data_IF_482399575758
#
_entry.id   IF_482399575758
#
_cell.length_a   1.000
_cell.length_b   1.000
_cell.length_c   1.000
_cell.angle_alpha   90.00
_cell.angle_beta   90.00
_cell.angle_gamma   90.00
#
_symmetry.space_group_name_H-M   'P 1'
#
loop_
_entity.id
_entity.type
_entity.pdbx_description
1 polymer ?
#
# COMPACT_ATOMS: atom_id res chain seq x y z
N UNK A 1 -15.78 0.13 -12.95
CA UNK A 1 -14.87 -1.41 -13.01
C UNK A 1 -13.56 -0.91 -12.11
N UNK A 2 -13.01 0.28 -12.29
CA UNK A 2 -11.46 0.40 -11.63
C UNK A 2 -11.83 1.17 -9.97
N UNK A 3 -12.88 1.91 -9.70
CA UNK A 3 -13.15 2.51 -8.76
C UNK A 3 -12.86 2.08 -7.27
N UNK A 4 -13.32 0.98 -7.51
CA UNK A 4 -13.30 0.51 -5.67
C UNK A 4 -11.78 -0.55 -5.67
N UNK A 5 -10.93 -0.70 -6.76
CA UNK A 5 -9.95 -1.29 -6.42
C UNK A 5 -8.55 -0.03 -6.42
N UNK A 6 -9.22 1.18 -7.11
CA UNK A 6 -8.24 2.17 -7.05
C UNK A 6 -8.32 2.80 -5.84
N UNK A 7 -9.21 3.04 -5.02
CA UNK A 7 -10.02 3.47 -3.57
C UNK A 7 -9.23 2.49 -2.70
N UNK A 8 -9.17 1.50 -2.86
CA UNK A 8 -8.84 0.51 -1.71
C UNK A 8 -7.40 0.84 -2.12
N UNK A 9 -6.40 0.68 -3.32
CA UNK A 9 -5.14 0.81 -3.36
C UNK A 9 -4.65 2.31 -2.36
N UNK A 10 -5.46 3.10 -2.52
CA UNK A 10 -4.65 4.56 -2.09
C UNK A 10 -5.07 4.39 -0.74
N UNK A 11 -6.76 3.81 -0.28
CA UNK A 11 -7.02 4.03 1.34
C UNK A 11 -5.52 3.26 2.12
N UNK A 12 -5.37 1.92 1.33
CA UNK A 12 -4.29 1.05 2.00
C UNK A 12 -2.68 1.91 2.26
N UNK A 13 -2.70 3.00 1.09
CA UNK A 13 -1.84 3.84 1.61
C UNK A 13 -1.55 4.98 1.99
N UNK A 14 -2.85 5.75 2.01
CA UNK A 14 -2.75 6.98 2.88
C UNK A 14 -4.09 6.47 4.56
N UNK A 15 -3.98 5.11 4.78
CA UNK A 15 -5.05 5.59 6.27
C UNK A 15 -6.20 6.17 5.97
N UNK A 16 -6.48 7.23 5.42
CA UNK A 16 -7.50 7.98 5.56
C UNK A 16 -8.75 7.99 4.76
N UNK A 17 -9.61 7.62 5.01
CA UNK A 17 -10.94 7.18 3.75
C UNK A 17 -11.10 8.53 3.01
N UNK A 18 -11.56 9.32 3.60
CA UNK A 18 -11.37 10.61 2.76
C UNK A 18 -10.48 11.30 2.01
N UNK A 19 -9.20 11.26 2.32
CA UNK A 19 -8.30 11.68 1.56
C UNK A 19 -8.15 10.38 0.37
N UNK A 20 -8.10 9.16 0.69
CA UNK A 20 -8.38 7.79 -0.73
C UNK A 20 -9.36 8.92 -1.92
N UNK A 21 -10.79 8.98 -1.11
CA UNK A 21 -12.15 9.22 -1.92
C UNK A 21 -11.30 10.31 -3.02
N UNK A 22 -10.86 11.21 -2.06
CA UNK A 22 -10.34 12.96 -3.40
C UNK A 22 -9.47 12.25 -4.26
N UNK A 23 -8.16 11.63 -3.54
CA UNK A 23 -7.22 10.92 -4.26
C UNK A 23 -7.59 10.65 -5.55
N UNK A 24 -8.74 9.14 -5.81
CA UNK A 24 -9.64 8.55 -6.57
C UNK A 24 -10.05 9.44 -7.57
N UNK A 25 -10.72 10.18 -7.08
CA UNK A 25 -11.31 11.59 -8.23
C UNK A 25 -10.58 12.06 -8.87
N UNK A 26 -9.23 12.54 -8.19
CA UNK A 26 -8.40 13.26 -8.91
C UNK A 26 -7.37 12.43 -9.91
N UNK A 27 -7.31 11.01 -9.58
CA UNK A 27 -6.82 9.97 -10.28
C UNK A 27 -7.97 10.30 -11.49
N UNK A 28 -9.51 10.22 -11.21
CA UNK A 28 -9.79 10.11 -12.95
C UNK A 28 -10.09 10.97 -13.46
N UNK A 29 -10.35 12.46 -12.73
CA UNK A 29 -9.65 13.64 -13.50
C UNK A 29 -8.91 13.94 -14.27
N UNK A 30 -7.44 13.50 -13.97
CA UNK A 30 -6.19 13.30 -14.61
C UNK A 30 -6.30 12.34 -16.12
N UNK A 31 -6.81 11.04 -15.19
CA UNK A 31 -6.99 10.00 -16.43
C UNK A 31 -7.61 10.57 -17.75
N UNK A 32 -8.86 11.62 -17.24
CA UNK A 32 -9.73 12.03 -18.42
C UNK A 32 -8.82 13.08 -19.05
N UNK A 33 -8.50 14.13 -18.40
CA UNK A 33 -7.50 15.00 -19.04
C UNK A 33 -6.73 14.69 -19.94
N UNK A 34 -5.62 13.32 -19.57
CA UNK A 34 -4.80 12.91 -20.18
C UNK A 34 -5.11 11.55 -20.92
N UNK A 35 -6.46 11.50 -21.72
CA UNK A 35 -6.80 10.26 -21.96
C UNK A 35 -6.03 9.61 -23.74
N UNK A 36 -5.52 11.26 -24.43
CA UNK A 36 -4.88 10.91 -25.75
C UNK A 36 -3.62 10.76 -25.28
N UNK A 37 -3.03 10.83 -23.93
CA UNK A 37 -1.32 10.38 -23.44
C UNK A 37 -1.26 8.62 -23.50
N UNK A 38 -2.95 8.40 -22.75
CA UNK A 38 -2.73 6.54 -22.87
C UNK A 38 -2.20 6.01 -24.09
N UNK A 39 -1.12 5.11 -23.98
CA UNK A 39 -0.70 3.74 -25.22
C UNK A 39 -1.55 2.76 -24.60
N UNK A 40 -2.07 1.90 -25.42
CA UNK A 40 -2.15 0.14 -25.14
C UNK A 40 -1.10 -0.42 -24.84
N UNK A 41 0.29 -0.38 -24.66
CA UNK A 41 1.24 -1.23 -24.54
C UNK A 41 0.87 -1.56 -23.29
N UNK A 42 0.40 -0.47 -22.09
CA UNK A 42 0.17 -1.41 -20.75
C UNK A 42 -1.40 -0.81 -20.59
N UNK A 43 -1.79 -2.17 -19.64
CA UNK A 43 -3.27 -2.05 -19.05
C UNK A 43 -3.62 -0.91 -18.66
N UNK A 44 -4.83 -0.34 -18.54
CA UNK A 44 -5.80 0.70 -18.11
C UNK A 44 -5.18 0.48 -16.63
N UNK A 45 -5.43 -0.22 -15.97
CA UNK A 45 -4.98 -0.19 -14.61
C UNK A 45 -3.99 0.29 -14.09
N UNK A 46 -2.81 -0.34 -14.66
CA UNK A 46 -1.07 0.30 -14.81
C UNK A 46 -1.21 1.51 -15.34
N UNK A 47 -1.76 2.32 -16.06
CA UNK A 47 -1.41 3.82 -16.04
C UNK A 47 -2.49 3.74 -15.34
N UNK A 48 -3.40 3.87 -14.80
CA UNK A 48 -4.28 4.66 -13.60
C UNK A 48 -3.44 4.28 -12.47
N UNK A 49 -2.82 3.41 -12.16
CA UNK A 49 -1.90 3.79 -10.32
C UNK A 49 -0.91 4.08 -10.53
N UNK A 50 -0.49 4.19 -12.07
CA UNK A 50 1.07 5.45 -12.47
C UNK A 50 0.14 6.72 -11.74
N UNK A 51 -1.03 6.92 -12.21
CA UNK A 51 -1.76 8.54 -12.14
C UNK A 51 -1.46 8.48 -10.61
N UNK A 52 -2.33 7.28 -9.81
CA UNK A 52 -2.33 7.92 -8.19
C UNK A 52 -1.12 7.72 -7.63
N UNK A 53 -0.23 6.69 -8.02
CA UNK A 53 0.99 6.85 -7.38
C UNK A 53 1.91 8.14 -7.30
N UNK A 54 2.09 8.69 -8.33
CA UNK A 54 2.63 9.88 -8.48
C UNK A 54 2.25 11.03 -7.71
N UNK A 55 0.30 11.15 -7.71
CA UNK A 55 -0.24 11.75 -7.31
C UNK A 55 -0.18 11.91 -5.19
N UNK A 56 0.03 10.61 -4.69
CA UNK A 56 0.09 10.31 -3.61
C UNK A 56 1.92 10.67 -2.86
N UNK A 57 2.29 10.20 -4.07
CA UNK A 57 4.58 11.14 -4.11
C UNK A 57 4.38 12.49 -3.57
N UNK A 58 3.78 12.92 -4.66
CA UNK A 58 3.71 14.46 -4.76
C UNK A 58 3.47 15.15 -3.33
N UNK A 59 2.13 14.71 -3.36
CA UNK A 59 1.62 14.98 -1.56
C UNK A 59 2.21 15.29 -0.63
N UNK A 60 3.37 13.93 -0.46
CA UNK A 60 4.06 13.54 0.77
C UNK A 60 5.35 14.42 0.27
N UNK A 61 5.98 15.11 -0.74
CA UNK A 61 7.08 15.94 -1.17
C UNK A 61 6.22 16.70 -0.62
N UNK A 62 5.04 17.71 -1.27
CA UNK A 62 5.10 18.98 -0.53
C UNK A 62 4.50 18.94 0.87
N UNK A 63 4.51 17.95 1.51
CA UNK A 63 4.41 17.82 3.13
C UNK A 63 5.31 17.95 4.00
N UNK A 64 6.58 17.47 3.40
CA UNK A 64 7.68 17.23 3.85
C UNK A 64 8.49 18.61 3.96
N UNK A 65 7.90 19.84 3.16
CA UNK A 65 8.35 21.09 2.82
C UNK A 65 7.41 21.56 4.73
N UNK A 66 6.87 20.97 4.89
CA UNK A 66 6.47 21.32 6.39
C UNK A 66 6.99 20.58 7.24
N UNK A 67 7.88 20.63 8.83
CA UNK A 67 8.51 19.84 9.41
C UNK A 67 7.70 18.78 9.89
N UNK A 68 7.18 17.92 9.39
CA UNK A 68 6.73 16.86 10.49
C UNK A 68 5.99 15.41 9.37
N UNK A 69 6.68 14.92 9.03
CA UNK A 69 6.41 13.38 8.23
C UNK A 69 7.39 13.08 7.58
N UNK A 70 7.77 11.82 7.87
CA UNK A 70 8.70 11.06 7.11
C UNK A 70 8.77 10.28 6.10
N UNK A 71 9.84 10.77 5.31
CA UNK A 71 10.19 10.33 3.94
C UNK A 71 9.44 9.05 3.48
N UNK A 72 8.47 8.53 2.83
CA UNK A 72 8.10 7.80 2.38
C UNK A 72 9.13 7.05 1.14
N UNK A 73 9.42 7.55 0.35
CA UNK A 73 9.86 7.70 -0.88
C UNK A 73 11.65 7.90 -1.19
N UNK A 74 12.47 8.50 0.11
CA UNK A 74 13.71 8.38 -0.22
C UNK A 74 14.67 7.37 0.10
N UNK A 75 15.50 7.13 -1.39
CA UNK A 75 16.16 6.24 -1.28
C UNK A 75 17.56 5.92 -0.14
N UNK A 76 17.74 7.28 0.39
CA UNK A 76 18.87 7.23 1.85
C UNK A 76 17.81 7.40 3.18
N UNK A 77 17.89 5.97 3.41
CA UNK A 77 17.98 6.01 4.87
C UNK A 77 18.33 4.38 5.20
N UNK A 78 19.34 4.27 5.37
CA UNK A 78 19.62 2.57 6.10
C UNK A 78 19.67 3.24 7.40
N UNK A 79 18.79 3.54 8.14
CA UNK A 79 18.01 3.29 9.72
C UNK A 79 17.03 3.02 10.11
N UNK A 80 16.89 1.61 10.60
CA UNK A 80 16.56 0.87 10.83
C UNK A 80 15.48 1.42 12.65
N UNK A 81 14.56 2.31 11.74
CA UNK A 81 14.09 3.13 12.89
C UNK A 81 13.03 2.27 13.64
N UNK A 82 13.84 1.76 14.89
CA UNK A 82 13.05 0.96 15.89
C UNK A 82 11.19 1.41 16.05
N UNK A 83 10.50 1.86 15.85
CA UNK A 83 9.33 2.21 15.51
C UNK A 83 8.72 1.88 17.02
N UNK A 84 8.65 2.40 18.21
CA UNK A 84 7.60 2.00 19.47
C UNK A 84 6.09 1.58 18.85
N UNK A 85 6.38 0.25 19.96
CA UNK A 85 5.26 -0.53 20.05
C UNK A 85 4.48 0.05 20.70
N UNK A 86 3.11 0.41 19.80
CA UNK A 86 2.06 0.95 20.77
C UNK A 86 0.82 -0.69 21.05
N UNK A 87 0.62 -1.41 22.25
CA UNK A 87 0.22 -2.37 22.32
C UNK A 87 -1.11 -1.82 21.76
N UNK A 88 -1.56 -3.31 21.36
CA UNK A 88 -3.34 -3.40 20.45
C UNK A 88 -4.33 -3.96 22.12
N UNK A 89 -5.10 -3.19 22.23
CA UNK A 89 -5.72 -3.40 22.95
C UNK A 89 -6.87 -4.93 22.66
N UNK A 90 -6.97 -6.05 23.32
CA UNK A 90 -7.56 -7.19 23.20
C UNK A 90 -8.49 -6.92 23.56
N UNK A 91 -9.94 -6.80 22.73
CA UNK A 91 -11.37 -6.55 23.20
C UNK A 91 -12.15 -7.79 22.39
N UNK A 92 -11.64 -8.88 22.87
CA UNK A 92 -12.18 -10.06 22.40
C UNK A 92 -13.62 -10.80 23.01
N UNK A 93 -14.39 -9.60 22.41
CA UNK A 93 -15.75 -10.55 22.30
C UNK A 93 -16.26 -11.03 21.14
N UNK A 94 -16.70 -12.20 21.36
CA UNK A 94 -17.21 -12.62 19.83
C UNK A 94 -18.48 -11.93 19.04
N UNK A 95 -18.15 -11.26 18.12
CA UNK A 95 -19.23 -10.56 17.14
C UNK A 95 -19.43 -11.62 16.15
N UNK A 96 -20.85 -11.04 15.85
CA UNK A 96 -21.05 -12.09 14.37
C UNK A 96 -20.37 -11.84 13.01
N UNK A 97 -20.57 -12.65 11.98
CA UNK A 97 -19.27 -12.56 10.82
C UNK A 97 -18.93 -11.51 10.10
N UNK A 98 -20.35 -10.56 10.10
CA UNK A 98 -19.54 -9.13 9.68
C UNK A 98 -19.11 -8.07 10.61
N UNK A 99 -18.76 -8.29 11.81
CA UNK A 99 -18.15 -7.37 13.18
C UNK A 99 -16.45 -8.15 12.96
N UNK A 100 -16.36 -9.64 12.91
CA UNK A 100 -15.03 -10.33 12.61
C UNK A 100 -14.57 -9.99 11.51
N UNK A 101 -14.93 -9.97 10.17
CA UNK A 101 -14.70 -9.34 8.82
C UNK A 101 -14.10 -7.68 8.99
N UNK A 102 -14.99 -6.98 10.04
CA UNK A 102 -14.61 -5.40 9.81
C UNK A 102 -13.01 -4.78 10.62
N UNK A 103 -13.09 -6.09 11.66
CA UNK A 103 -11.97 -6.26 13.06
C UNK A 103 -10.50 -6.93 12.32
N UNK A 104 -10.64 -7.82 11.27
CA UNK A 104 -9.59 -8.40 10.43
C UNK A 104 -9.12 -7.34 9.63
N UNK A 105 -10.08 -6.37 9.02
CA UNK A 105 -9.89 -5.40 7.73
C UNK A 105 -9.45 -4.06 8.26
N UNK A 106 -9.32 -4.09 9.73
CA UNK A 106 -8.67 -2.96 10.76
C UNK A 106 -7.42 -3.36 10.81
N UNK A 107 -7.18 -4.89 11.79
CA UNK A 107 -5.94 -5.37 11.87
C UNK A 107 -5.39 -5.10 11.01
N UNK A 108 -5.49 -5.69 9.36
CA UNK A 108 -4.87 -5.52 8.19
C UNK A 108 -4.48 -4.26 8.13
N UNK A 109 -5.07 -3.10 7.98
CA UNK A 109 -5.07 -2.00 7.70
C UNK A 109 -4.33 -1.38 8.25
N UNK A 110 -4.48 -1.79 9.87
CA UNK A 110 -3.23 -1.35 10.86
C UNK A 110 -1.33 -1.70 10.89
N UNK A 111 -1.97 -3.00 10.45
CA UNK A 111 -0.28 -3.72 9.75
C UNK A 111 -0.18 -2.62 8.57
N UNK A 112 -1.03 -2.62 7.46
CA UNK A 112 -0.36 -1.94 6.39
C UNK A 112 0.13 -0.96 6.92
N UNK A 113 -0.13 -0.32 7.57
CA UNK A 113 0.06 1.28 7.59
C UNK A 113 1.56 1.27 8.58
N UNK A 114 1.99 0.50 9.40
CA UNK A 114 3.30 -0.37 9.99
C UNK A 114 4.53 -0.05 9.26
N UNK A 115 3.89 -0.90 7.45
CA UNK A 115 5.03 -1.53 6.74
C UNK A 115 5.86 0.13 6.50
N UNK A 116 7.58 0.52 6.76
CA UNK A 116 7.84 1.53 5.92
C UNK A 116 7.29 1.91 4.93
N UNK A 117 7.05 3.27 4.74
CA UNK A 117 6.73 3.75 3.45
C UNK A 117 6.90 3.54 2.20
N UNK A 118 8.64 3.46 2.19
CA UNK A 118 9.51 3.30 0.72
C UNK A 118 8.79 1.90 0.58
N UNK A 119 8.80 0.61 1.22
CA UNK A 119 8.29 -0.79 0.74
C UNK A 119 6.49 -0.83 0.64
N UNK A 120 5.66 -0.25 0.90
CA UNK A 120 4.45 0.06 1.03
C UNK A 120 3.87 -0.12 -0.20
N UNK A 121 3.98 0.50 -0.67
CA UNK A 121 3.57 1.36 -2.25
C UNK A 121 3.77 -0.28 -3.40
N UNK A 122 5.01 -1.21 -3.31
CA UNK A 122 5.07 -1.94 -3.96
C UNK A 122 4.90 -3.20 -3.75
N UNK A 123 4.61 -3.50 -2.20
CA UNK A 123 3.54 -4.50 -1.38
C UNK A 123 1.86 -4.52 -2.07
N UNK A 124 1.69 -3.49 -1.59
CA UNK A 124 0.19 -3.55 -1.48
C UNK A 124 -0.20 -3.84 -3.28
N UNK A 125 0.72 -3.02 -4.40
CA UNK A 125 0.72 -3.15 -5.76
C UNK A 125 0.63 -5.16 -6.25
N UNK A 126 1.57 -5.56 -5.12
CA UNK A 126 1.39 -7.42 -5.38
C UNK A 126 0.47 -7.72 -4.74
N UNK A 127 0.42 -7.78 -3.36
CA UNK A 127 -0.49 -8.37 -2.26
C UNK A 127 -1.96 -8.05 -2.29
N UNK A 128 -2.45 -6.76 -3.06
CA UNK A 128 -3.53 -6.54 -2.50
C UNK A 128 -3.92 -5.94 -4.41
N UNK A 129 -3.39 -5.93 -5.00
CA UNK A 129 -4.32 -5.55 -6.54
C UNK A 129 -3.02 -6.50 -7.68
N UNK A 130 -3.08 -7.42 -6.93
CA UNK A 130 -2.32 -8.86 -7.92
C UNK A 130 -1.69 -8.35 -9.24
N UNK A 131 -0.56 -6.71 -8.92
CA UNK A 131 0.41 -6.73 -10.42
C UNK A 131 1.43 -7.56 -10.61
N UNK A 132 1.66 -7.79 -11.47
CA UNK A 132 3.14 -8.44 -12.09
C UNK A 132 4.02 -7.20 -11.25
N UNK A 133 5.37 -7.94 -11.09
CA UNK A 133 6.65 -6.95 -10.99
C UNK A 133 7.14 -5.93 -12.05
N UNK A 134 7.07 -6.71 -13.07
CA UNK A 134 6.93 -5.29 -14.46
C UNK A 134 5.86 -4.61 -14.25
N UNK A 135 4.65 -4.86 -14.16
CA UNK A 135 3.74 -3.13 -13.66
C UNK A 135 4.08 -2.42 -12.49
N UNK A 136 4.57 -3.24 -11.78
CA UNK A 136 4.89 -2.77 -10.59
C UNK A 136 6.19 -1.65 -10.74
N UNK A 137 7.05 -2.03 -11.77
CA UNK A 137 7.92 -1.28 -12.12
C UNK A 137 7.97 -0.08 -12.85
N UNK A 138 6.78 -0.52 -13.91
CA UNK A 138 6.21 0.76 -14.22
C UNK A 138 5.01 1.80 -13.82
N UNK A 139 4.75 1.02 -12.67
CA UNK A 139 3.62 1.98 -11.62
C UNK A 139 4.79 2.94 -10.87
N UNK A 140 5.81 2.47 -10.33
CA UNK A 140 6.76 3.38 -9.26
C UNK A 140 7.87 4.07 -9.53
N UNK A 141 8.21 3.49 -11.21
CA UNK A 141 9.39 4.07 -11.91
C UNK A 141 10.79 3.18 -11.07
N UNK A 142 10.60 1.73 -10.52
CA UNK A 142 11.56 1.74 -10.06
C UNK A 142 12.53 0.49 -11.24
N UNK A 143 13.79 0.17 -10.57
CA UNK A 143 14.10 -1.35 -11.56
C UNK A 143 13.84 -2.42 -10.44
N UNK A 144 13.43 -3.72 -11.53
CA UNK A 144 12.96 -4.72 -11.36
C UNK A 144 13.50 -5.35 -10.08
N UNK A 145 14.84 -5.05 -9.58
CA UNK A 145 15.01 -5.64 -8.67
C UNK A 145 14.89 -4.77 -7.59
N UNK A 146 15.10 -3.72 -7.31
CA UNK A 146 14.23 -2.35 -6.04
C UNK A 146 12.95 -3.29 -6.29
N UNK A 147 11.93 -3.61 -7.23
CA UNK A 147 10.46 -3.79 -6.80
C UNK A 147 10.83 -4.87 -6.24
N UNK A 148 11.54 -6.36 -6.52
CA UNK A 148 12.00 -7.87 -5.70
C UNK A 148 11.75 -7.69 -4.43
N UNK A 149 12.85 -6.65 -3.78
CA UNK A 149 13.57 -6.31 -2.33
C UNK A 149 12.63 -6.32 -1.71
N UNK A 150 11.98 -4.80 -1.98
CA UNK A 150 10.59 -3.53 -1.62
C UNK A 150 9.68 -4.86 -1.45
N UNK A 151 9.30 -5.82 -2.39
CA UNK A 151 8.10 -6.65 -2.04
C UNK A 151 8.42 -7.36 -0.78
N UNK A 152 9.37 -7.89 -0.98
CA UNK A 152 10.14 -8.87 -0.15
C UNK A 152 10.17 -8.32 1.55
N UNK A 153 10.88 -7.14 1.70
CA UNK A 153 10.93 -6.15 2.89
C UNK A 153 9.22 -5.90 3.29
N UNK A 154 8.46 -5.94 2.69
CA UNK A 154 7.25 -5.06 3.01
C UNK A 154 6.21 -6.50 3.57
N UNK A 155 6.81 -8.08 2.81
CA UNK A 155 6.17 -9.23 3.77
C UNK A 155 6.88 -9.29 4.46
N UNK A 156 7.97 -9.11 4.77
CA UNK A 156 8.67 -9.85 6.24
C UNK A 156 8.12 -8.63 7.52
N UNK A 157 7.83 -6.90 7.11
CA UNK A 157 7.58 -6.37 8.31
C UNK A 157 5.91 -6.94 8.34
N UNK A 158 5.06 -7.25 7.36
CA UNK A 158 3.87 -7.31 7.53
C UNK A 158 3.68 -8.61 8.38
N UNK A 159 4.57 -10.11 7.93
CA UNK A 159 4.58 -10.47 8.62
C UNK A 159 4.76 -11.00 10.33
N UNK A 160 5.88 -10.17 10.00
CA UNK A 160 6.40 -9.92 11.66
C UNK A 160 4.80 -9.00 12.63
N UNK A 161 4.30 -8.23 11.95
CA UNK A 161 3.08 -7.52 12.58
C UNK A 161 2.10 -7.82 12.78
N UNK A 162 1.80 -9.26 12.10
CA UNK A 162 0.56 -9.79 11.89
C UNK A 162 0.79 -11.32 13.00
N UNK A 163 2.00 -11.76 13.35
CA UNK A 163 2.54 -13.08 14.05
C UNK A 163 1.76 -12.85 15.59
N UNK A 164 2.08 -11.83 16.12
CA UNK A 164 1.56 -11.57 17.49
C UNK A 164 -0.33 -12.18 17.37
N UNK A 165 -0.81 -11.47 16.14
CA UNK A 165 -2.52 -11.36 16.31
C UNK A 165 -2.95 -12.50 15.68
N UNK A 166 -2.23 -13.39 15.09
CA UNK A 166 -2.74 -14.58 14.61
C UNK A 166 -2.54 -16.15 15.38
N UNK A 167 -1.25 -16.21 16.41
CA UNK A 167 -0.98 -16.52 16.92
C UNK A 167 -0.05 -17.54 16.06
N UNK A 168 0.86 -18.68 16.16
CA UNK A 168 1.62 -19.75 15.96
C UNK A 168 1.38 -20.24 14.73
N UNK A 169 0.17 -20.86 14.29
CA UNK A 169 -0.54 -21.62 13.37
C UNK A 169 -0.72 -20.95 12.03
N UNK A 170 0.22 -19.62 12.00
CA UNK A 170 0.18 -18.89 10.35
C UNK A 170 1.36 -19.20 9.84
N UNK A 171 1.89 -20.43 9.89
CA UNK A 171 2.50 -20.73 9.08
C UNK A 171 2.22 -21.05 7.25
N UNK A 172 3.26 -21.06 6.61
CA UNK A 172 3.29 -20.29 5.01
C UNK A 172 3.05 -21.63 4.22
N UNK A 173 1.66 -21.92 4.06
CA UNK A 173 1.44 -22.97 2.84
C UNK A 173 0.50 -22.05 1.86
N UNK A 174 1.47 -21.36 1.40
CA UNK A 174 0.96 -20.83 0.35
C UNK A 174 2.17 -20.03 -1.05
N UNK A 175 3.43 -20.61 -0.89
CA UNK A 175 4.45 -19.92 -1.79
C UNK A 175 5.00 -21.11 -2.92
N UNK A 176 4.71 -21.36 -3.69
CA UNK A 176 4.58 -22.84 -4.67
C UNK A 176 3.55 -22.09 -5.48
N UNK A 177 4.32 -21.47 -6.43
CA UNK A 177 3.66 -21.58 -8.19
C UNK A 177 3.49 -20.25 -9.07
#
# INVERSE_FOLDING_TARGET
RYKNRLYTYLYRLLGNATEAEEFAQETFVKAYINAEKYRTIARFSTWLYTIATNLVRNRMRNTKRRPAMVSMWSEEAGREDEGKWMELRDDSQRPDSNMERENIREIVQAAIERIPGKYRPAFVLREINDLTYDEIAAVTGLKLGTVRSRINRGRAHFKKLLAPLVGEDFDTKGSRR
#
